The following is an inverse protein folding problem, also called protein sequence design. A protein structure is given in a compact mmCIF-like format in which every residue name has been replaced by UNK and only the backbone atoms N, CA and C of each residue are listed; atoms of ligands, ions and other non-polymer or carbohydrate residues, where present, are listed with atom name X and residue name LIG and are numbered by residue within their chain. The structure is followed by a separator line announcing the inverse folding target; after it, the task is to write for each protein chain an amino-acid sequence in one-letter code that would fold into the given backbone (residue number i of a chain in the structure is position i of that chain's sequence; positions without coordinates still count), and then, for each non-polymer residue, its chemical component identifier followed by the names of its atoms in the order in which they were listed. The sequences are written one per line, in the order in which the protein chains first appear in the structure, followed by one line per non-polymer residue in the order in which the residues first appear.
data_IF_062518820567
#
_entry.id   IF_062518820567
#
_cell.length_a   1.000
_cell.length_b   1.000
_cell.length_c   1.000
_cell.angle_alpha   90.00
_cell.angle_beta   90.00
_cell.angle_gamma   90.00
#
_symmetry.space_group_name_H-M   'P 1'
#
loop_
_entity.id
_entity.type
_entity.pdbx_description
1 polymer ?
#
# COMPACT_ATOMS: atom_id res chain seq x y z
N UNK A 1 27.24 4.20 -0.46
CA UNK A 1 26.46 4.80 -0.85
C UNK A 1 25.84 4.24 -1.73
N UNK A 2 24.46 4.68 -2.21
CA UNK A 2 23.58 3.47 -3.45
C UNK A 2 24.23 4.72 -4.59
N UNK A 3 24.42 3.92 -6.05
CA UNK A 3 25.00 4.96 -6.85
C UNK A 3 23.82 5.55 -7.18
N UNK A 4 23.77 7.04 -7.52
CA UNK A 4 22.77 7.52 -8.21
C UNK A 4 22.44 6.86 -9.81
N UNK A 5 21.81 7.04 -10.12
CA UNK A 5 21.21 6.87 -11.44
C UNK A 5 20.42 7.95 -12.42
N UNK A 6 20.63 7.96 -13.87
CA UNK A 6 20.14 8.77 -14.54
C UNK A 6 18.66 8.42 -14.95
N UNK A 7 18.42 9.49 -15.48
CA UNK A 7 16.83 9.29 -15.79
C UNK A 7 16.95 8.37 -17.04
N UNK A 8 17.94 8.28 -18.38
CA UNK A 8 18.06 7.10 -19.33
C UNK A 8 18.48 5.95 -18.78
N UNK A 9 19.45 6.01 -17.53
CA UNK A 9 19.40 4.70 -17.10
C UNK A 9 18.20 4.14 -15.72
N UNK A 10 17.54 4.67 -15.67
CA UNK A 10 16.15 4.50 -14.99
C UNK A 10 15.28 3.89 -15.95
N UNK A 11 15.13 4.60 -17.21
CA UNK A 11 14.22 3.88 -18.30
C UNK A 11 14.30 2.58 -18.75
N UNK A 12 16.01 2.46 -18.94
CA UNK A 12 16.42 1.01 -19.48
C UNK A 12 16.30 -0.15 -18.10
N UNK A 13 16.34 0.55 -16.52
CA UNK A 13 15.62 -0.45 -15.43
C UNK A 13 14.51 -1.00 -15.44
N UNK A 14 13.78 -0.02 -15.66
CA UNK A 14 12.15 -0.34 -15.82
C UNK A 14 11.84 -1.19 -16.67
N UNK A 15 12.03 -1.05 -17.98
CA UNK A 15 12.21 -1.19 -19.52
C UNK A 15 12.30 -3.13 -19.33
N UNK A 16 14.04 -3.32 -18.38
CA UNK A 16 14.47 -4.09 -18.20
C UNK A 16 13.56 -5.24 -17.10
N UNK A 17 13.32 -4.25 -16.22
CA UNK A 17 12.13 -5.06 -15.19
C UNK A 17 10.76 -5.40 -15.58
N UNK A 18 10.07 -5.19 -16.29
CA UNK A 18 9.35 -5.05 -17.18
C UNK A 18 9.24 -6.28 -18.12
N UNK A 19 10.38 -6.62 -18.97
CA UNK A 19 10.50 -7.76 -19.96
C UNK A 19 10.65 -8.88 -19.12
N UNK A 20 11.60 -8.87 -17.90
CA UNK A 20 11.62 -10.06 -16.56
C UNK A 20 10.48 -10.79 -16.48
N UNK A 21 9.46 -9.34 -15.88
CA UNK A 21 8.17 -10.33 -15.48
C UNK A 21 7.17 -10.75 -16.93
N UNK A 22 7.21 -10.12 -18.07
CA UNK A 22 7.02 -10.75 -19.43
C UNK A 22 7.36 -12.20 -19.43
N UNK A 23 8.73 -12.24 -19.37
CA UNK A 23 9.16 -13.37 -19.73
C UNK A 23 8.74 -14.38 -18.75
N UNK A 24 8.70 -14.46 -17.58
CA UNK A 24 8.16 -15.15 -16.23
C UNK A 24 6.98 -15.39 -16.20
N UNK A 25 6.25 -14.58 -17.04
CA UNK A 25 4.44 -15.07 -16.99
C UNK A 25 4.63 -15.81 -18.70
N UNK A 26 4.87 -15.63 -19.65
CA UNK A 26 5.34 -16.56 -20.92
C UNK A 26 5.63 -17.94 -20.85
N UNK A 27 7.03 -17.95 -19.94
CA UNK A 27 7.89 -19.02 -19.24
C UNK A 27 6.81 -20.09 -18.11
N UNK A 28 5.99 -19.56 -17.59
CA UNK A 28 4.90 -19.93 -16.60
C UNK A 28 3.90 -20.67 -17.29
N UNK A 29 3.44 -20.10 -18.30
CA UNK A 29 2.13 -20.13 -19.43
C UNK A 29 2.81 -21.56 -20.57
N UNK A 30 4.27 -21.59 -21.25
CA UNK A 30 5.03 -22.53 -21.65
C UNK A 30 4.90 -23.78 -21.02
N UNK A 31 4.85 -23.86 -19.78
CA UNK A 31 4.99 -25.17 -18.96
C UNK A 31 4.04 -26.16 -19.10
N UNK A 32 3.95 -27.20 -19.86
CA UNK A 32 3.34 -28.62 -19.73
C UNK A 32 2.32 -28.95 -18.79
N UNK A 33 3.65 -28.43 -17.28
CA UNK A 33 3.06 -28.76 -15.73
C UNK A 33 2.58 -27.85 -14.82
N UNK A 34 1.20 -26.94 -15.00
CA UNK A 34 0.78 -25.82 -14.13
C UNK A 34 0.00 -26.91 -12.97
N UNK A 35 -0.34 -26.56 -11.83
CA UNK A 35 -0.67 -26.83 -11.50
C UNK A 35 -1.40 -25.74 -10.45
N UNK A 36 -3.33 -26.17 -10.58
CA UNK A 36 -3.99 -25.03 -9.81
C UNK A 36 -4.45 -25.21 -8.95
N UNK A 37 -4.22 -23.98 -7.73
CA UNK A 37 -4.85 -24.03 -6.58
C UNK A 37 -5.78 -23.02 -6.20
N UNK A 38 -6.93 -23.66 -5.78
CA UNK A 38 -8.21 -23.10 -5.61
C UNK A 38 -9.50 -23.12 -5.15
N UNK A 39 -10.10 -22.35 -4.21
CA UNK A 39 -11.16 -22.42 -3.42
C UNK A 39 -12.26 -21.87 -4.04
N UNK A 40 -12.78 -21.89 -5.54
CA UNK A 40 -13.57 -21.81 -6.47
C UNK A 40 -13.52 -22.30 -7.54
N UNK A 41 -14.66 -22.76 -7.88
CA UNK A 41 -14.77 -23.50 -9.44
C UNK A 41 -14.71 -22.75 -10.30
N UNK A 42 -14.99 -21.49 -10.37
CA UNK A 42 -15.44 -20.78 -11.60
C UNK A 42 -14.02 -20.61 -11.77
N UNK A 43 -13.11 -20.49 -11.18
CA UNK A 43 -11.66 -19.95 -11.38
C UNK A 43 -10.69 -20.81 -12.15
N UNK A 44 -11.19 -21.44 -12.68
CA UNK A 44 -10.71 -22.57 -13.82
C UNK A 44 -11.09 -21.60 -15.02
N UNK A 45 -12.16 -21.30 -15.36
CA UNK A 45 -12.52 -20.35 -16.42
C UNK A 45 -11.80 -19.20 -16.56
N UNK A 46 -11.57 -18.72 -15.34
CA UNK A 46 -10.73 -17.42 -15.49
C UNK A 46 -9.27 -17.80 -16.13
N UNK A 47 -8.26 -18.82 -15.23
CA UNK A 47 -7.69 -19.11 -16.08
C UNK A 47 -6.97 -19.33 -17.92
N UNK A 48 -8.37 -20.09 -17.90
CA UNK A 48 -8.28 -20.30 -19.36
C UNK A 48 -8.54 -18.91 -20.36
N UNK A 49 -9.24 -18.15 -19.42
CA UNK A 49 -9.30 -16.95 -20.44
C UNK A 49 -7.83 -16.11 -20.35
N UNK A 50 -7.22 -16.43 -19.71
CA UNK A 50 -5.14 -16.15 -19.62
C UNK A 50 -4.76 -16.62 -20.29
N UNK A 51 -4.73 -18.03 -20.51
CA UNK A 51 -3.64 -18.61 -21.53
C UNK A 51 -4.50 -19.69 -22.18
N UNK A 52 -4.06 -20.00 -23.44
CA UNK A 52 -4.48 -21.16 -24.41
C UNK A 52 -3.89 -22.56 -24.01
N UNK A 53 -3.17 -22.63 -23.09
CA UNK A 53 -2.15 -23.61 -22.33
C UNK A 53 -3.65 -24.35 -21.36
N UNK A 54 -3.79 -26.04 -21.77
CA UNK A 54 -4.35 -26.85 -21.01
C UNK A 54 -3.73 -26.96 -19.53
N UNK A 55 -3.97 -26.98 -18.72
CA UNK A 55 -3.44 -27.05 -17.05
C UNK A 55 -3.38 -28.56 -17.24
N UNK A 56 -2.07 -29.11 -16.35
CA UNK A 56 -1.40 -31.00 -16.50
C UNK A 56 -2.33 -31.38 -15.38
N UNK A 57 -2.90 -29.99 -14.47
CA UNK A 57 -3.19 -31.33 -12.76
C UNK A 57 -4.47 -29.99 -12.35
N UNK A 58 -5.66 -30.37 -11.85
CA UNK A 58 -6.01 -28.68 -11.48
C UNK A 58 -6.83 -29.42 -10.25
N UNK A 59 -6.82 -28.62 -8.97
CA UNK A 59 -7.29 -28.65 -7.91
C UNK A 59 -7.75 -27.99 -6.76
N UNK A 60 -8.60 -27.92 -6.63
CA UNK A 60 -9.77 -27.26 -6.14
C UNK A 60 -10.30 -28.02 -4.81
N UNK A 61 -10.22 -26.67 -3.34
CA UNK A 61 -10.52 -27.05 -2.44
C UNK A 61 -9.57 -27.94 -1.71
N UNK A 62 -8.27 -27.41 -0.55
CA UNK A 62 -7.47 -28.47 -0.28
C UNK A 62 -7.86 -27.64 1.40
N UNK A 63 -7.70 -28.63 2.38
CA UNK A 63 -7.43 -28.28 3.49
C UNK A 63 -5.88 -28.19 3.78
N UNK A 64 -5.32 -27.75 5.17
CA UNK A 64 -3.93 -27.25 4.97
C UNK A 64 -3.07 -28.85 4.96
N UNK A 65 -3.66 -29.75 5.34
CA UNK A 65 -3.05 -31.01 5.37
C UNK A 65 -2.92 -31.57 3.68
N UNK A 66 -3.80 -31.70 2.70
CA UNK A 66 -3.82 -31.84 1.66
C UNK A 66 -3.22 -31.02 0.73
N UNK A 67 -2.96 -29.61 0.97
CA UNK A 67 -2.13 -28.37 0.78
C UNK A 67 -0.76 -28.96 0.66
N UNK A 68 -0.28 -29.09 2.13
CA UNK A 68 1.10 -29.77 2.38
C UNK A 68 1.55 -31.10 1.71
N UNK A 69 0.44 -31.87 1.02
CA UNK A 69 1.06 -33.13 0.12
C UNK A 69 1.20 -33.05 -0.67
N UNK A 70 0.31 -32.54 -1.45
CA UNK A 70 0.35 -31.81 -3.01
C UNK A 70 1.75 -30.91 -2.84
N UNK A 71 2.15 -29.79 -2.83
CA UNK A 71 3.12 -29.28 -2.61
C UNK A 71 4.41 -29.82 -2.92
N UNK A 72 4.32 -31.04 -2.09
CA UNK A 72 5.48 -31.65 -1.89
C UNK A 72 5.41 -32.86 -2.60
N UNK A 73 4.40 -33.48 -3.48
CA UNK A 73 4.28 -34.08 -4.71
C UNK A 73 4.78 -33.61 -5.71
N UNK A 74 4.24 -32.30 -5.71
CA UNK A 74 4.91 -31.34 -6.81
C UNK A 74 5.46 -29.90 -7.29
N UNK A 75 6.85 -30.08 -6.27
CA UNK A 75 8.03 -29.41 -6.12
C UNK A 75 8.37 -29.01 -7.40
N UNK A 76 8.12 -29.38 -8.74
CA UNK A 76 8.78 -29.26 -9.45
C UNK A 76 7.95 -28.69 -10.64
N UNK A 77 6.49 -28.72 -10.66
CA UNK A 77 5.84 -28.01 -11.11
C UNK A 77 5.50 -26.21 -10.81
N UNK A 78 4.98 -25.89 -11.92
CA UNK A 78 4.38 -24.41 -11.55
C UNK A 78 2.83 -24.49 -11.16
N UNK A 79 2.75 -23.26 -9.54
CA UNK A 79 1.68 -23.76 -9.36
C UNK A 79 0.77 -22.09 -9.27
N UNK A 80 -0.56 -22.04 -9.93
CA UNK A 80 -1.24 -21.55 -10.45
C UNK A 80 -2.30 -20.98 -8.57
N UNK A 81 -2.34 -19.56 -8.29
CA UNK A 81 -3.05 -19.83 -7.34
C UNK A 81 -3.97 -18.57 -7.60
N UNK A 82 -5.60 -18.86 -7.80
CA UNK A 82 -6.46 -17.40 -8.14
C UNK A 82 -6.54 -16.49 -7.26
N UNK A 83 -6.73 -17.22 -5.55
CA UNK A 83 -7.14 -15.86 -4.85
C UNK A 83 -6.27 -15.46 -3.94
N UNK A 84 -6.27 -14.35 -3.81
CA UNK A 84 -5.87 -13.43 -2.60
C UNK A 84 -5.82 -14.31 -0.96
N UNK A 85 -6.66 -14.56 -0.57
CA UNK A 85 -6.82 -14.87 0.71
C UNK A 85 -5.93 -16.89 0.62
N UNK A 86 -6.00 -17.13 -0.44
CA UNK A 86 -5.14 -18.30 -0.87
C UNK A 86 -3.87 -18.10 -0.71
N UNK A 87 -3.13 -16.93 -1.18
CA UNK A 87 -1.58 -16.63 -1.17
C UNK A 87 -0.85 -16.19 -0.06
N UNK A 88 -1.25 -16.28 0.80
CA UNK A 88 -0.46 -15.44 2.22
C UNK A 88 -0.80 -17.52 2.71
N UNK A 89 -1.54 -18.26 2.98
CA UNK A 89 -1.37 -19.75 3.00
C UNK A 89 -1.03 -20.61 2.32
N UNK A 90 -0.15 -20.04 1.13
CA UNK A 90 0.02 -21.17 0.15
C UNK A 90 1.42 -20.69 0.57
N UNK A 91 1.98 -19.38 0.20
CA UNK A 91 3.12 -19.11 0.35
C UNK A 91 4.00 -19.75 1.99
N UNK A 92 3.46 -19.62 2.75
CA UNK A 92 3.70 -19.97 3.90
C UNK A 92 3.85 -22.13 4.03
N UNK A 93 3.09 -22.41 3.68
CA UNK A 93 3.45 -23.46 3.45
C UNK A 93 4.51 -24.30 2.03
N UNK A 94 4.29 -23.29 1.26
CA UNK A 94 5.42 -23.02 0.26
C UNK A 94 6.90 -23.69 0.17
N UNK A 95 7.61 -22.65 1.88
CA UNK A 95 8.64 -21.80 1.68
C UNK A 95 9.36 -23.13 2.36
N UNK A 96 8.75 -23.83 3.45
CA UNK A 96 9.46 -25.20 4.11
C UNK A 96 9.69 -26.13 3.59
N UNK A 97 8.95 -26.33 1.79
CA UNK A 97 9.41 -27.58 1.47
C UNK A 97 9.76 -27.15 0.14
N UNK A 98 10.63 -26.11 0.05
CA UNK A 98 11.72 -25.89 -0.96
C UNK A 98 11.36 -25.31 -2.60
N UNK A 99 10.11 -25.13 -2.64
CA UNK A 99 9.44 -24.74 -3.54
C UNK A 99 9.77 -23.62 -4.08
N UNK A 100 10.59 -22.79 -5.48
CA UNK A 100 11.05 -21.98 -5.93
C UNK A 100 9.70 -21.04 -6.00
N UNK A 101 9.99 -19.62 -5.13
CA UNK A 101 8.71 -18.26 -5.31
C UNK A 101 8.66 -18.15 -6.69
N UNK A 102 9.81 -18.14 -7.92
CA UNK A 102 9.17 -17.85 -9.11
C UNK A 102 8.54 -19.17 -9.65
N UNK A 103 8.46 -20.65 -9.55
CA UNK A 103 6.99 -21.31 -9.45
C UNK A 103 5.57 -21.23 -9.15
N UNK A 104 5.77 -19.49 -8.51
CA UNK A 104 4.59 -19.57 -8.21
C UNK A 104 3.47 -18.32 -8.72
N UNK A 105 2.46 -18.39 -9.72
CA UNK A 105 1.72 -17.05 -10.00
C UNK A 105 0.67 -16.87 -9.44
N UNK A 106 0.21 -16.02 -9.46
CA UNK A 106 -0.92 -15.84 -8.61
C UNK A 106 -1.69 -14.87 -9.64
N UNK A 107 -2.64 -15.78 -9.72
CA UNK A 107 -2.91 -14.91 -11.41
C UNK A 107 -4.25 -14.05 -10.98
N UNK A 108 -4.82 -12.73 -11.75
CA UNK A 108 -5.41 -12.25 -12.41
C UNK A 108 -7.23 -12.57 -11.56
N UNK A 109 -7.96 -12.24 -11.01
CA UNK A 109 -9.12 -12.66 -10.72
C UNK A 109 -10.25 -12.22 -11.64
N UNK A 110 -11.50 -12.65 -12.08
CA UNK A 110 -11.55 -12.15 -13.42
C UNK A 110 -12.28 -10.79 -13.12
N UNK A 111 -12.21 -10.41 -12.42
CA UNK A 111 -12.15 -8.88 -12.24
C UNK A 111 -11.22 -7.92 -12.74
N UNK A 112 -9.81 -8.62 -13.13
CA UNK A 112 -8.10 -7.98 -12.80
C UNK A 112 -8.38 -7.72 -11.19
N UNK A 113 -7.02 -7.58 -11.28
CA UNK A 113 -6.47 -7.01 -9.89
C UNK A 113 -6.98 -5.08 -10.65
N UNK A 114 -7.50 -4.69 -8.98
CA UNK A 114 -7.63 -3.22 -9.16
C UNK A 114 -6.71 -2.65 -9.05
N UNK A 115 -5.68 -2.91 -10.21
CA UNK A 115 -4.62 -1.29 -10.10
C UNK A 115 -5.27 -0.18 -9.99
N UNK A 116 -5.13 0.85 -9.67
CA UNK A 116 -5.09 2.37 -9.62
C UNK A 116 -5.62 2.33 -11.40
N UNK A 117 -6.80 2.83 -11.78
CA UNK A 117 -7.52 2.85 -13.08
C UNK A 117 -6.63 3.88 -14.01
N UNK A 118 -5.81 3.56 -14.00
CA UNK A 118 -5.03 4.64 -15.37
C UNK A 118 -3.66 4.37 -16.28
N UNK A 119 -3.86 4.98 -17.49
CA UNK A 119 -2.81 5.21 -18.49
C UNK A 119 -1.17 5.43 -18.40
N UNK A 120 -0.68 4.04 -19.02
CA UNK A 120 0.51 3.50 -19.03
C UNK A 120 1.54 4.75 -19.01
N UNK A 121 1.05 6.18 -20.06
CA UNK A 121 1.53 7.36 -20.74
C UNK A 121 1.86 7.99 -19.55
N UNK A 122 0.91 7.92 -18.58
CA UNK A 122 1.48 8.88 -16.80
C UNK A 122 3.06 8.50 -16.93
N UNK A 123 3.30 7.19 -16.18
CA UNK A 123 4.78 7.15 -15.62
C UNK A 123 5.55 7.70 -16.80
N UNK A 124 5.51 7.16 -18.25
CA UNK A 124 6.75 7.97 -19.09
C UNK A 124 6.85 9.32 -18.90
N UNK A 125 5.71 10.08 -19.05
CA UNK A 125 5.56 11.07 -18.56
C UNK A 125 6.40 12.25 -17.41
N UNK A 126 6.43 11.06 -16.42
CA UNK A 126 6.94 11.55 -15.06
C UNK A 126 7.92 10.71 -14.94
N UNK A 127 8.41 10.12 -15.42
CA UNK A 127 9.91 9.34 -15.35
C UNK A 127 11.38 10.02 -14.99
N UNK A 128 11.16 11.57 -14.88
CA UNK A 128 12.18 12.12 -14.32
C UNK A 128 11.94 12.07 -12.77
N UNK A 129 10.24 12.63 -12.55
CA UNK A 129 10.23 12.91 -10.86
C UNK A 129 10.43 11.23 -10.29
N UNK A 130 10.36 9.97 -11.28
CA UNK A 130 10.35 8.91 -10.43
C UNK A 130 11.33 8.71 -10.15
N UNK A 131 12.32 8.92 -11.44
CA UNK A 131 13.81 8.51 -11.40
C UNK A 131 14.78 9.20 -9.58
N UNK A 132 14.08 10.36 -9.48
CA UNK A 132 14.31 11.07 -8.31
C UNK A 132 13.95 10.82 -7.16
N UNK A 133 12.91 10.07 -7.02
CA UNK A 133 12.42 9.44 -5.88
C UNK A 133 13.01 7.79 -5.78
N UNK A 134 13.03 7.28 -6.75
CA UNK A 134 13.88 5.83 -6.70
C UNK A 134 15.64 6.17 -6.27
N UNK A 135 15.98 7.37 -6.77
CA UNK A 135 17.16 8.04 -6.12
C UNK A 135 17.43 8.28 -4.83
N UNK A 136 15.85 8.79 -4.04
CA UNK A 136 16.42 8.96 -2.32
C UNK A 136 15.92 7.99 -1.63
N UNK A 137 15.43 6.88 -2.20
CA UNK A 137 14.99 5.61 -1.60
C UNK A 137 16.29 5.00 -0.58
N UNK A 138 15.65 5.18 0.94
CA UNK A 138 16.94 4.69 1.52
C UNK A 138 18.00 3.22 1.76
N UNK A 139 16.96 2.22 1.34
CA UNK A 139 17.32 1.13 1.05
C UNK A 139 17.01 0.12 -0.21
N UNK A 140 17.70 -0.62 -0.59
CA UNK A 140 17.73 -1.55 -1.93
C UNK A 140 16.01 -2.30 -1.46
N UNK A 141 15.66 -2.62 -0.62
CA UNK A 141 14.51 -3.02 -0.78
C UNK A 141 13.52 -2.08 -1.18
N UNK A 142 13.16 -1.49 -0.70
CA UNK A 142 12.71 -0.05 -1.19
C UNK A 142 13.07 0.35 -2.59
N UNK A 143 13.84 0.05 -3.03
CA UNK A 143 14.10 0.31 -4.70
C UNK A 143 13.56 -0.35 -5.19
N UNK A 144 13.16 -1.81 -5.15
CA UNK A 144 13.07 -2.52 -5.45
C UNK A 144 11.79 -2.72 -5.89
N UNK A 145 11.17 -2.69 -4.40
CA UNK A 145 9.74 -2.67 -4.29
C UNK A 145 9.33 -1.45 -5.17
N UNK A 146 9.46 -0.26 -4.98
CA UNK A 146 9.19 1.40 -5.99
C UNK A 146 9.22 0.61 -7.28
N UNK A 147 10.52 0.09 -7.70
CA UNK A 147 10.81 -0.18 -9.40
C UNK A 147 9.43 -1.43 -9.73
N UNK A 148 9.56 -2.22 -8.79
CA UNK A 148 8.52 -3.09 -9.10
C UNK A 148 6.56 -2.32 -8.72
N UNK A 149 6.35 -1.67 -8.20
CA UNK A 149 5.38 -0.63 -8.27
C UNK A 149 4.94 0.03 -9.56
N UNK A 150 6.41 0.73 -10.23
CA UNK A 150 6.23 1.07 -11.55
C UNK A 150 5.80 0.42 -12.70
N UNK A 151 7.00 -0.82 -12.47
CA UNK A 151 6.62 -1.70 -13.19
C UNK A 151 5.23 -2.56 -13.91
N UNK A 152 4.48 -2.44 -12.64
CA UNK A 152 3.25 -2.69 -12.53
C UNK A 152 1.88 -1.61 -13.39
N UNK A 153 2.32 -0.62 -13.16
CA UNK A 153 1.82 0.34 -13.74
C UNK A 153 1.61 0.43 -15.37
N UNK A 154 3.14 0.21 -16.03
CA UNK A 154 3.11 0.04 -17.37
C UNK A 154 3.04 -1.56 -17.68
N UNK A 155 3.25 -2.90 -16.94
CA UNK A 155 2.89 -3.67 -17.60
C UNK A 155 1.98 -4.31 -18.43
N UNK A 156 1.78 -4.65 -19.44
CA UNK A 156 0.57 -5.27 -20.14
C UNK A 156 -0.40 -6.14 -19.87
N UNK A 157 0.43 -6.60 -18.70
CA UNK A 157 -0.15 -8.04 -17.85
C UNK A 157 -0.10 -8.13 -16.22
N UNK A 158 -1.25 -8.83 -15.73
CA UNK A 158 -0.87 -8.92 -14.14
C UNK A 158 -0.10 -9.58 -13.47
N UNK A 159 1.29 -9.08 -12.74
CA UNK A 159 2.00 -10.00 -12.40
C UNK A 159 2.29 -10.18 -10.83
N UNK A 160 2.16 -11.50 -10.55
CA UNK A 160 2.81 -11.83 -9.35
C UNK A 160 4.07 -11.37 -9.06
N UNK A 161 4.41 -10.84 -7.79
CA UNK A 161 5.86 -9.93 -7.63
C UNK A 161 6.08 -11.02 -6.20
N UNK A 162 7.13 -11.97 -6.37
CA UNK A 162 7.45 -12.88 -5.01
C UNK A 162 8.22 -12.24 -3.32
N UNK A 163 6.87 -11.25 -3.13
CA UNK A 163 7.49 -10.37 -1.85
C UNK A 163 6.83 -10.23 -1.02
N UNK A 164 7.32 -10.83 0.29
CA UNK A 164 6.07 -11.10 1.69
C UNK A 164 6.92 -9.46 2.66
N UNK A 165 5.71 -9.07 3.09
CA UNK A 165 6.27 -8.14 3.93
C UNK A 165 5.74 -8.79 5.51
N UNK A 166 6.76 -8.89 6.17
CA UNK A 166 6.84 -9.11 7.31
C UNK A 166 6.37 -8.10 8.88
N UNK A 167 6.67 -6.83 8.25
CA UNK A 167 6.61 -5.15 9.04
C UNK A 167 5.17 -5.41 9.44
N UNK A 168 4.54 -4.71 10.06
CA UNK A 168 3.33 -4.21 10.49
C UNK A 168 3.04 -2.86 10.02
N UNK A 169 2.20 -2.79 9.17
CA UNK A 169 1.55 -1.60 8.49
C UNK A 169 1.50 -0.46 9.69
N UNK A 170 2.49 0.61 9.02
CA UNK A 170 2.21 1.91 9.58
C UNK A 170 3.94 1.90 10.49
N UNK A 171 4.30 1.01 11.16
CA UNK A 171 5.39 0.43 11.75
C UNK A 171 6.53 0.28 11.01
N UNK A 172 7.37 1.49 10.85
CA UNK A 172 8.63 0.75 9.71
C UNK A 172 9.71 0.34 10.90
N UNK A 173 10.72 -0.37 10.78
CA UNK A 173 11.96 -1.14 11.79
C UNK A 173 13.21 -0.39 12.12
N UNK A 174 12.71 0.75 11.58
CA UNK A 174 13.45 2.27 12.06
C UNK A 174 12.38 3.18 12.78
N UNK A 175 11.63 3.39 13.21
CA UNK A 175 11.05 3.77 14.05
C UNK A 175 11.54 3.67 15.36
N UNK A 176 12.06 4.60 16.25
CA UNK A 176 11.90 4.99 17.61
C UNK A 176 10.72 5.20 18.32
N UNK A 177 10.14 4.70 19.20
CA UNK A 177 9.05 5.49 19.66
C UNK A 177 9.35 6.00 21.11
N UNK A 178 8.69 7.03 21.84
CA UNK A 178 9.22 7.33 23.27
C UNK A 178 8.37 7.18 23.81
N UNK A 179 8.39 7.27 24.97
CA UNK A 179 6.87 7.54 26.10
C UNK A 179 6.43 8.89 26.03
N UNK A 180 6.77 9.81 25.38
CA UNK A 180 6.19 10.99 25.10
C UNK A 180 5.90 11.36 23.73
N UNK A 181 5.41 10.32 22.74
CA UNK A 181 4.81 10.31 21.42
C UNK A 181 3.39 11.37 21.84
N UNK A 182 3.60 12.49 20.53
CA UNK A 182 2.53 13.16 20.27
C UNK A 182 1.56 12.18 18.68
N UNK A 183 1.00 11.45 18.25
CA UNK A 183 0.49 10.97 17.41
C UNK A 183 -0.39 11.63 16.71
N UNK A 184 -0.48 11.83 15.48
CA UNK A 184 -1.60 12.01 14.39
C UNK A 184 -1.94 10.92 13.58
N UNK A 185 -3.47 10.63 13.93
CA UNK A 185 -3.84 9.78 13.21
C UNK A 185 -4.65 10.23 12.27
N UNK A 186 -4.48 10.25 10.68
CA UNK A 186 -5.45 11.15 9.47
C UNK A 186 -5.83 9.70 8.81
N UNK A 187 -7.17 10.10 8.75
CA UNK A 187 -8.14 8.66 8.05
C UNK A 187 -8.51 7.34 9.02
N UNK A 188 -9.33 7.78 10.57
CA UNK A 188 -9.32 7.17 11.29
C UNK A 188 -10.05 5.50 11.38
N UNK A 189 -11.28 5.88 10.35
CA UNK A 189 -11.92 4.84 9.97
C UNK A 189 -12.91 4.49 11.46
N UNK A 190 -12.20 3.53 12.22
CA UNK A 190 -13.14 2.81 13.36
C UNK A 190 -12.01 2.85 14.36
N UNK A 191 -10.56 3.67 14.19
CA UNK A 191 -9.49 3.80 15.25
C UNK A 191 -8.58 2.62 15.77
N UNK A 192 -8.64 1.36 14.74
CA UNK A 192 -8.04 0.32 15.02
C UNK A 192 -6.36 0.93 15.07
N UNK A 193 -6.20 1.67 14.00
CA UNK A 193 -4.19 1.76 13.56
C UNK A 193 -4.06 2.70 15.53
N UNK A 194 -5.11 3.65 15.59
CA UNK A 194 -4.83 4.39 16.26
C UNK A 194 -4.45 3.27 17.57
N UNK A 195 -5.49 2.18 17.86
CA UNK A 195 -5.01 1.36 18.87
C UNK A 195 -4.11 0.12 18.92
N UNK A 196 -3.41 0.26 17.89
CA UNK A 196 -2.54 -0.57 17.35
C UNK A 196 -1.05 0.38 17.68
N UNK A 197 -0.69 1.70 17.38
CA UNK A 197 -0.17 2.83 18.08
C UNK A 197 -0.21 2.52 19.78
N UNK A 198 -1.32 2.39 20.15
CA UNK A 198 -1.26 2.85 21.87
C UNK A 198 -0.79 1.41 22.28
N UNK A 199 -1.15 -0.06 22.08
CA UNK A 199 0.10 -0.60 22.35
C UNK A 199 1.35 -1.09 21.55
N UNK A 200 1.64 -0.38 20.82
CA UNK A 200 2.81 -0.09 20.39
C UNK A 200 4.25 0.73 21.31
N UNK A 201 3.80 1.57 21.75
CA UNK A 201 4.05 2.34 22.41
C UNK A 201 3.66 1.82 24.22
N UNK A 202 2.71 0.54 24.58
CA UNK A 202 2.41 -0.10 26.17
C UNK A 202 1.84 1.21 26.54
N UNK A 203 0.79 2.47 25.97
CA UNK A 203 0.09 3.31 26.29
C UNK A 203 0.85 4.84 27.07
N UNK A 204 2.12 4.64 26.57
CA UNK A 204 2.74 5.94 27.07
C UNK A 204 3.21 6.67 25.85
N UNK A 205 2.11 7.90 26.03
CA UNK A 205 2.16 8.50 24.73
C UNK A 205 2.18 10.12 25.68
N UNK A 206 1.96 10.98 24.98
CA UNK A 206 2.10 12.51 25.32
C UNK A 206 0.03 12.85 24.68
N UNK A 207 -0.18 12.81 23.55
CA UNK A 207 -1.47 13.25 22.81
C UNK A 207 -1.15 12.32 21.75
N UNK A 208 -2.87 11.85 21.35
CA UNK A 208 -3.38 11.29 19.84
C UNK A 208 -3.82 12.65 19.56
N UNK A 209 -4.08 13.42 18.27
CA UNK A 209 -4.77 13.53 17.50
C UNK A 209 -6.07 13.39 16.53
N UNK A 210 -6.63 12.51 16.46
CA UNK A 210 -7.35 12.03 15.85
C UNK A 210 -8.21 12.75 14.83
N UNK A 211 -8.67 12.46 12.85
CA UNK A 211 -8.82 13.26 12.28
C UNK A 211 -9.96 12.20 11.33
N UNK A 212 -11.48 12.49 11.08
CA UNK A 212 -11.70 11.57 10.77
C UNK A 212 -12.83 12.19 9.81
N UNK A 213 -12.91 12.46 8.74
CA UNK A 213 -13.93 13.80 7.98
C UNK A 213 -15.28 12.62 7.84
N UNK A 214 -15.71 11.20 7.94
CA UNK A 214 -16.71 11.28 7.86
C UNK A 214 -17.62 11.08 9.14
N UNK A 215 -18.72 11.95 9.47
CA UNK A 215 -19.47 12.02 10.53
C UNK A 215 -20.16 10.35 11.14
N UNK A 216 -20.20 8.91 10.34
CA UNK A 216 -20.08 7.71 10.90
C UNK A 216 -19.05 7.10 11.35
N UNK A 217 -18.12 7.40 10.73
CA UNK A 217 -16.67 6.24 11.16
C UNK A 217 -16.22 7.60 12.35
N UNK A 218 -16.35 8.99 12.36
CA UNK A 218 -16.26 9.45 13.70
C UNK A 218 -16.90 9.05 14.96
N UNK A 219 -18.27 8.86 14.71
CA UNK A 219 -18.88 8.70 15.82
C UNK A 219 -18.65 7.10 16.51
N UNK A 220 -18.29 6.12 15.49
CA UNK A 220 -17.68 4.84 15.59
C UNK A 220 -16.82 5.22 16.24
N UNK A 221 -15.70 5.94 15.74
CA UNK A 221 -14.01 6.33 16.17
C UNK A 221 -14.40 6.82 18.05
N UNK A 222 -15.32 7.31 18.03
CA UNK A 222 -15.38 8.16 19.18
C UNK A 222 -15.40 6.91 20.29
N UNK A 223 -16.84 6.04 19.75
CA UNK A 223 -17.58 5.20 21.13
C UNK A 223 -16.21 3.99 21.31
N UNK A 224 -15.44 3.57 20.44
CA UNK A 224 -14.12 3.11 20.52
C UNK A 224 -12.96 3.12 20.94
N UNK A 225 -12.72 4.21 20.88
CA UNK A 225 -11.40 5.19 22.09
C UNK A 225 -12.01 5.49 23.48
N UNK A 226 -13.74 5.34 23.50
CA UNK A 226 -13.55 6.50 24.59
C UNK A 226 -13.08 6.25 26.13
N UNK A 227 -12.17 4.60 25.96
CA UNK A 227 -11.69 4.68 27.29
C UNK A 227 -10.31 4.98 27.17
N UNK A 228 -9.70 5.32 26.30
CA UNK A 228 -8.20 5.95 26.40
C UNK A 228 -8.72 7.65 26.75
N UNK A 229 -7.13 7.83 27.44
CA UNK A 229 -6.98 9.26 27.90
C UNK A 229 -6.22 9.88 26.81
N UNK A 230 -5.94 11.21 26.55
CA UNK A 230 -5.13 11.97 26.04
C UNK A 230 -5.53 11.72 24.76
N UNK A 231 -6.78 10.84 24.37
CA UNK A 231 -6.80 11.36 22.69
C UNK A 231 -8.04 12.48 22.44
N UNK A 232 -7.78 13.47 21.43
CA UNK A 232 -8.33 14.44 20.90
C UNK A 232 -9.02 13.73 19.71
N UNK A 233 -10.36 14.10 19.51
CA UNK A 233 -10.98 13.41 18.28
C UNK A 233 -11.85 14.59 17.37
N UNK A 234 -11.70 15.04 15.82
CA UNK A 234 -12.05 15.54 15.14
C UNK A 234 -12.59 15.14 14.26
N UNK A 235 -13.56 15.62 14.01
CA UNK A 235 -15.13 15.16 13.08
C UNK A 235 -14.27 16.15 11.41
N UNK A 236 -13.18 16.37 11.20
CA UNK A 236 -12.57 17.31 10.07
C UNK A 236 -11.59 16.63 9.30
N UNK A 237 -11.92 16.79 8.05
CA UNK A 237 -10.47 16.75 7.14
C UNK A 237 -9.51 17.08 7.31
N UNK A 238 -8.35 16.41 7.77
CA UNK A 238 -7.00 17.21 7.70
C UNK A 238 -6.54 17.69 6.31
N UNK A 239 -6.25 19.01 6.06
CA UNK A 239 -6.13 19.45 4.82
C UNK A 239 -4.80 20.49 5.02
N UNK A 240 -4.62 21.51 4.19
CA UNK A 240 -3.79 22.59 4.10
C UNK A 240 -3.95 23.76 4.48
N UNK A 241 -5.38 24.01 5.09
CA UNK A 241 -6.03 25.36 5.56
C UNK A 241 -7.13 24.34 6.42
N UNK A 242 -7.43 26.07 7.33
CA UNK A 242 -8.75 25.36 8.37
C UNK A 242 -10.07 26.12 7.33
N UNK A 243 -10.88 25.87 7.95
CA UNK A 243 -12.17 26.12 7.09
C UNK A 243 -13.24 24.76 6.79
N UNK A 244 -14.17 25.13 5.54
CA UNK A 244 -14.83 23.39 5.24
C UNK A 244 -14.46 23.42 3.77
N UNK A 245 -14.62 21.78 3.56
CA UNK A 245 -14.48 21.02 2.46
C UNK A 245 -15.72 20.51 1.79
N UNK A 246 -15.74 19.98 0.89
CA UNK A 246 -17.06 18.77 0.30
C UNK A 246 -16.28 17.83 0.48
N UNK A 247 -16.98 16.94 0.82
CA UNK A 247 -16.32 15.37 1.11
C UNK A 247 -17.38 14.40 0.65
N UNK A 248 -17.70 13.59 0.01
CA UNK A 248 -18.71 12.19 -0.42
C UNK A 248 -18.60 11.40 0.93
N UNK A 249 -19.36 11.10 1.37
CA UNK A 249 -19.98 10.39 2.39
C UNK A 249 -19.80 8.62 2.17
N UNK A 250 -19.30 7.87 2.79
CA UNK A 250 -19.51 6.47 2.40
C UNK A 250 -21.21 5.83 3.01
N UNK A 251 -21.83 6.86 3.71
CA UNK A 251 -23.38 6.38 3.90
C UNK A 251 -24.27 7.01 3.75
N UNK A 252 -23.96 8.17 3.25
CA UNK A 252 -25.00 9.19 2.14
C UNK A 252 -25.57 9.41 0.79
N UNK A 253 -24.11 8.69 0.46
CA UNK A 253 -23.50 8.62 -1.51
C UNK A 253 -24.25 7.55 -2.69
N UNK A 254 -25.23 8.22 -3.24
CA UNK A 254 -25.72 7.20 -4.25
C UNK A 254 -24.71 6.84 -5.28
N UNK A 255 -23.57 7.82 -4.97
CA UNK A 255 -22.30 7.31 -6.12
C UNK A 255 -21.76 6.26 -5.78
N UNK A 256 -20.95 5.11 -6.32
CA UNK A 256 -20.30 4.03 -6.26
C UNK A 256 -18.87 4.61 -6.42
N UNK A 257 -18.46 5.26 -5.38
CA UNK A 257 -16.97 5.82 -5.03
C UNK A 257 -16.08 5.78 -3.44
N UNK A 258 -15.52 5.69 -3.43
CA UNK A 258 -15.10 5.78 -2.12
C UNK A 258 -14.91 7.46 -1.39
N UNK A 259 -15.28 7.38 0.13
CA UNK A 259 -15.42 8.58 0.44
C UNK A 259 -13.95 9.26 0.27
N UNK A 260 -13.86 10.59 -0.13
CA UNK A 260 -12.97 11.29 -0.01
C UNK A 260 -13.27 12.94 -0.16
N UNK A 261 -12.45 13.89 -0.30
CA UNK A 261 -12.32 15.23 -0.28
C UNK A 261 -12.91 15.37 -2.00
N UNK A 262 -13.70 16.64 -2.01
CA UNK A 262 -13.94 16.61 -3.67
C UNK A 262 -15.14 17.39 -3.80
N UNK A 263 -15.14 18.16 -4.71
CA UNK A 263 -16.20 18.93 -5.63
C UNK A 263 -17.43 18.14 -5.43
N UNK A 264 -17.49 17.16 -5.93
CA UNK A 264 -18.11 16.22 -6.28
C UNK A 264 -18.99 15.23 -4.82
N UNK A 265 -18.40 15.78 -3.39
CA UNK A 265 -19.21 15.33 -2.87
C UNK A 265 -20.76 15.82 -1.99
N UNK A 266 -21.40 15.01 -1.31
CA UNK A 266 -22.54 15.36 -0.74
C UNK A 266 -22.53 16.22 0.45
N UNK A 267 -22.00 16.30 1.45
CA UNK A 267 -21.56 16.93 2.66
C UNK A 267 -20.84 17.79 2.31
N UNK A 268 -20.33 18.69 3.82
CA UNK A 268 -19.73 19.76 3.81
C UNK A 268 -19.09 19.15 5.19
N UNK A 269 -18.00 19.47 5.30
CA UNK A 269 -17.11 18.94 6.53
C UNK A 269 -16.44 20.09 6.99
N UNK A 270 -15.71 20.45 8.43
CA UNK A 270 -14.26 21.25 8.73
C UNK A 270 -13.61 20.81 7.87
N UNK A 271 -12.61 21.61 7.48
CA UNK A 271 -10.68 21.14 7.31
C UNK A 271 -10.23 21.84 8.45
N UNK A 272 -9.20 21.14 9.13
CA UNK A 272 -8.22 21.64 9.92
C UNK A 272 -6.67 21.50 9.82
N UNK A 273 -5.91 22.70 9.57
CA UNK A 273 -4.37 22.28 9.34
C UNK A 273 -3.92 21.71 10.49
N UNK A 274 -2.81 21.07 10.50
CA UNK A 274 -2.14 19.88 11.63
C UNK A 274 -1.18 21.22 12.27
N UNK A 275 -0.92 22.72 11.32
CA UNK A 275 0.43 23.11 12.05
C UNK A 275 -0.17 23.94 13.17
N UNK A 276 -1.36 23.97 13.31
CA UNK A 276 -2.72 24.72 14.05
C UNK A 276 -2.53 24.22 15.47
N UNK A 277 -2.20 22.80 15.56
CA UNK A 277 -2.24 21.66 16.72
C UNK A 277 -1.42 22.18 17.91
N UNK A 278 -1.98 22.20 19.02
CA UNK A 278 -1.09 22.92 20.23
C UNK A 278 -0.20 22.06 20.39
N UNK A 279 0.25 21.02 20.59
CA UNK A 279 1.55 20.16 20.41
C UNK A 279 2.06 19.52 19.15
N UNK A 280 3.36 20.32 18.48
CA UNK A 280 3.45 19.40 17.39
C UNK A 280 3.77 17.92 17.51
N UNK A 281 3.45 16.77 16.03
CA UNK A 281 3.33 16.01 16.69
C UNK A 281 4.68 15.13 15.93
N UNK A 282 4.99 13.91 16.72
CA UNK A 282 6.15 13.21 16.98
C UNK A 282 5.98 11.94 15.82
N UNK A 283 5.13 11.57 15.36
CA UNK A 283 4.26 10.47 14.81
C UNK A 283 3.40 10.77 13.68
N UNK A 284 3.20 10.75 12.78
CA UNK A 284 2.02 11.55 11.43
C UNK A 284 1.79 9.90 10.68
N UNK A 285 0.75 9.23 10.76
CA UNK A 285 -0.10 8.03 9.83
C UNK A 285 -1.04 8.95 8.98
N UNK A 286 -1.23 8.69 7.77
CA UNK A 286 -2.25 9.41 6.51
C UNK A 286 -2.55 8.16 5.65
N UNK A 287 -3.78 7.60 5.59
CA UNK A 287 -4.45 7.31 4.99
C UNK A 287 -5.70 7.54 4.45
N UNK A 288 -5.93 8.56 3.79
CA UNK A 288 -7.22 9.66 3.49
C UNK A 288 -7.83 9.80 2.49
N UNK A 289 -7.83 8.44 1.20
CA UNK A 289 -8.24 8.30 -0.03
C UNK A 289 -8.21 10.11 -1.12
N UNK A 290 -7.04 10.12 -1.15
CA UNK A 290 -6.43 11.20 -2.17
C UNK A 290 -5.95 12.71 -1.73
N UNK A 291 -6.27 12.52 -0.62
CA UNK A 291 -5.88 13.84 0.41
C UNK A 291 -4.95 14.22 0.92
N UNK A 292 -3.58 13.05 0.61
CA UNK A 292 -2.47 13.22 1.97
C UNK A 292 -1.50 14.48 0.62
N UNK A 293 -1.81 14.49 0.04
CA UNK A 293 -0.85 16.11 -0.27
C UNK A 293 -1.07 17.01 0.69
N UNK A 294 -2.61 17.29 0.52
CA UNK A 294 -2.86 18.60 1.05
C UNK A 294 -2.63 18.15 2.10
N UNK A 295 -3.15 17.11 3.13
CA UNK A 295 -3.13 17.31 4.37
C UNK A 295 -1.42 17.66 4.84
N UNK A 296 -0.16 16.94 3.68
CA UNK A 296 1.28 17.06 3.80
C UNK A 296 1.23 18.97 4.37
N UNK A 297 1.24 19.31 2.77
CA UNK A 297 1.01 20.62 2.81
C UNK A 297 0.39 21.79 4.11
N UNK A 298 -0.58 21.11 4.74
CA UNK A 298 -1.26 21.45 5.93
C UNK A 298 -0.19 21.27 7.89
N UNK A 299 0.74 20.48 7.17
CA UNK A 299 1.78 20.07 8.46
C UNK A 299 2.94 20.66 7.84
N UNK A 300 2.79 21.52 6.59
CA UNK A 300 4.55 21.88 6.52
C UNK A 300 5.45 22.07 7.60
N UNK A 301 4.81 23.35 8.65
CA UNK A 301 6.13 23.99 9.24
C UNK A 301 6.10 22.65 10.40
N UNK A 302 5.57 21.46 11.06
CA UNK A 302 5.88 20.24 11.34
C UNK A 302 6.58 19.66 10.65
N UNK A 303 6.51 19.24 9.87
CA UNK A 303 7.02 18.23 8.89
C UNK A 303 8.89 19.18 8.83
N UNK A 304 8.79 20.15 8.75
CA UNK A 304 10.03 21.03 7.99
C UNK A 304 11.17 21.33 9.51
N UNK A 305 10.24 21.38 10.74
CA UNK A 305 11.15 21.89 11.68
C UNK A 305 10.92 20.56 12.71
N UNK A 306 10.27 19.95 13.34
CA UNK A 306 9.93 18.48 14.31
C UNK A 306 10.37 17.44 13.34
N UNK A 307 10.72 17.29 12.28
CA UNK A 307 10.95 15.94 11.74
C UNK A 307 10.29 14.87 12.43
N UNK A 308 8.91 15.00 12.38
CA UNK A 308 8.34 13.69 13.17
C UNK A 308 8.65 12.30 11.62
N UNK A 309 8.52 11.24 12.75
CA UNK A 309 8.42 10.45 11.69
C UNK A 309 6.98 10.07 11.02
N UNK A 310 6.81 9.54 9.64
CA UNK A 310 5.96 9.49 8.56
C UNK A 310 5.57 8.31 8.31
N UNK A 311 4.19 8.01 8.21
CA UNK A 311 3.71 6.49 7.45
C UNK A 311 2.52 7.04 6.52
N UNK A 312 2.41 7.24 5.64
CA UNK A 312 1.66 7.70 4.54
C UNK A 312 1.46 6.88 3.49
N UNK A 313 0.31 6.71 3.24
CA UNK A 313 -0.44 5.68 2.15
C UNK A 313 0.18 6.66 0.82
N UNK A 314 0.17 6.18 -0.20
CA UNK A 314 0.84 6.51 -1.30
C UNK A 314 0.02 5.57 -2.66
N UNK A 315 -1.37 5.16 -2.48
CA UNK A 315 -1.48 4.26 -3.34
C UNK A 315 -3.12 4.84 -3.87
N UNK A 316 -3.63 5.94 -3.17
CA UNK A 316 -4.85 6.75 -4.06
C UNK A 316 -4.68 7.08 -5.13
N UNK A 317 -3.81 7.76 -5.67
CA UNK A 317 -3.04 8.23 -6.66
C UNK A 317 -2.04 8.43 -7.89
N UNK A 318 -1.96 7.22 -8.83
CA UNK A 318 -0.72 7.04 -9.31
C UNK A 318 0.30 8.14 -8.99
N UNK A 319 0.01 9.65 -9.23
CA UNK A 319 0.90 10.76 -8.87
C UNK A 319 1.78 10.75 -7.18
N UNK A 320 0.74 9.95 -6.56
CA UNK A 320 1.21 9.66 -5.15
C UNK A 320 2.51 9.40 -5.22
N UNK A 321 2.97 7.92 -5.56
CA UNK A 321 4.04 7.59 -5.44
C UNK A 321 4.99 8.17 -6.00
N UNK A 322 5.40 9.77 -6.68
CA UNK A 322 6.42 10.42 -6.83
C UNK A 322 5.98 11.91 -6.66
N UNK A 323 4.73 12.37 -5.96
CA UNK A 323 4.42 13.83 -5.36
C UNK A 323 5.06 13.64 -3.77
N UNK A 324 4.52 12.65 -3.23
CA UNK A 324 4.21 12.58 -1.77
C UNK A 324 5.65 12.16 -1.55
N UNK A 325 6.83 11.50 -2.00
CA UNK A 325 8.07 11.34 -1.19
C UNK A 325 8.71 12.51 -1.75
N UNK A 326 8.61 13.05 -3.34
CA UNK A 326 9.53 14.45 -3.61
C UNK A 326 8.82 15.56 -2.28
N UNK A 327 7.40 15.89 -2.33
CA UNK A 327 7.23 16.78 -1.52
C UNK A 327 7.60 16.39 0.43
N UNK A 328 7.84 15.48 0.93
CA UNK A 328 8.74 15.06 2.14
C UNK A 328 10.19 15.33 2.09
N UNK A 329 10.69 15.07 0.65
CA UNK A 329 11.64 15.64 0.77
C UNK A 329 12.05 16.89 0.74
N UNK A 330 11.21 18.13 -0.17
CA UNK A 330 11.26 19.56 -0.43
C UNK A 330 10.80 20.40 1.12
N UNK A 331 10.19 19.26 1.99
CA UNK A 331 9.97 20.12 3.04
C UNK A 331 11.09 19.86 4.71
N UNK A 332 11.66 18.53 4.04
CA UNK A 332 13.19 18.24 5.00
C UNK A 332 13.81 17.51 4.24
N UNK A 333 15.08 17.81 3.40
CA UNK A 333 15.79 17.09 2.84
C UNK A 333 16.68 15.84 3.69
N UNK A 334 16.87 16.37 5.22
CA UNK A 334 16.91 15.37 5.94
C UNK A 334 16.49 14.05 6.46
N UNK A 335 15.53 13.63 5.77
CA UNK A 335 14.44 12.43 5.76
C UNK A 335 15.08 11.36 5.24
N UNK A 336 15.21 10.59 5.87
CA UNK A 336 15.50 9.13 5.33
C UNK A 336 14.02 8.49 4.92
N UNK A 337 13.88 8.31 3.51
CA UNK A 337 12.59 7.89 2.87
C UNK A 337 12.83 6.45 2.11
N UNK A 338 11.56 5.54 2.51
CA UNK A 338 11.65 4.08 2.05
C UNK A 338 10.07 4.16 2.05
N UNK A 339 9.84 3.29 0.98
CA UNK A 339 8.47 2.70 0.88
C UNK A 339 8.19 1.16 0.11
N UNK A 340 7.21 0.92 1.26
CA UNK A 340 7.33 -0.57 1.27
C UNK A 340 5.49 -1.08 0.98
N UNK A 341 5.00 -2.62 0.32
CA UNK A 341 3.85 -2.51 0.26
C UNK A 341 3.50 -3.75 0.83
N UNK A 342 2.29 -3.25 1.67
CA UNK A 342 1.59 -4.58 3.03
C UNK A 342 0.92 -5.46 2.41
N UNK A 343 0.18 -5.17 1.24
CA UNK A 343 -0.56 -6.02 0.50
C UNK A 343 0.64 -7.02 -0.08
N UNK A 344 1.86 -7.73 0.01
CA UNK A 344 2.04 -8.74 -0.77
C UNK A 344 2.43 -8.39 -2.16
N UNK A 345 2.34 -7.24 -2.36
CA UNK A 345 2.63 -6.53 -3.67
C UNK A 345 1.48 -7.85 -4.69
N UNK A 346 0.32 -7.98 -3.80
CA UNK A 346 -0.66 -8.59 -4.48
C UNK A 346 -1.74 -7.59 -5.52
N UNK A 347 -1.40 -6.12 -4.76
CA UNK A 347 -2.23 -5.19 -5.88
C UNK A 347 -0.87 -3.94 -5.17
N UNK A 348 -1.34 -2.69 -5.64
CA UNK A 348 -0.91 -1.79 -5.02
C UNK A 348 -1.11 -0.86 -3.59
N UNK A 349 -2.56 -1.55 -3.24
CA UNK A 349 -2.99 -0.90 -2.04
C UNK A 349 -2.38 -1.21 -0.88
N UNK A 350 -2.40 -0.06 0.38
CA UNK A 350 -1.71 -0.73 1.60
C UNK A 350 0.13 -0.35 0.65
N UNK A 351 0.05 0.65 -0.37
CA UNK A 351 1.63 0.98 -0.19
C UNK A 351 1.68 2.20 0.77
N UNK A 352 2.80 2.07 1.47
CA UNK A 352 3.05 3.18 2.10
C UNK A 352 4.71 3.97 2.25
N UNK A 353 4.79 5.09 1.93
CA UNK A 353 6.11 6.25 2.39
C UNK A 353 5.98 6.50 3.37
N UNK A 354 7.29 5.46 4.26
CA UNK A 354 8.01 5.44 5.61
C UNK A 354 9.11 6.80 5.81
N UNK A 355 8.74 7.82 6.50
CA UNK A 355 10.05 8.62 6.49
C UNK A 355 10.47 8.74 7.74
N UNK A 356 11.92 9.39 8.13
CA UNK A 356 12.57 9.59 9.43
C UNK A 356 13.66 10.41 9.48
#
# INVERSE_FOLDING_TARGET
MNRIITESDFEKLLLNNKNRYIEKTNNFYARERVLIVSDKKEDILDFKKCTDSEPSEIITLLNDDELTSLLKKNKRKSVFIHTHALTKRVYNKMAPHGIIPDNVYVGPNSHGYIDLYEKRNVIYSNIEKICKVYNLLYDNQSKQIYLDCMTRLIAPYQFHYPYIESRIQYFHDAFTFSNKEVFIDAGMYDGRDTINFLEKVNHKYSAVYGFEADPENYMQTKDNLSQYSNIILYNAALGCHDGNCRFLSSHSSTKRSNPHVGNDGDITVASMSGDNLPVPATFIKMDIEGSEIDALKGLRKTISMHKPKLAICIYHWQSDFWNIPLLIHEFNPAYKIAIYNHSNMSNLLETVCYAW
#
